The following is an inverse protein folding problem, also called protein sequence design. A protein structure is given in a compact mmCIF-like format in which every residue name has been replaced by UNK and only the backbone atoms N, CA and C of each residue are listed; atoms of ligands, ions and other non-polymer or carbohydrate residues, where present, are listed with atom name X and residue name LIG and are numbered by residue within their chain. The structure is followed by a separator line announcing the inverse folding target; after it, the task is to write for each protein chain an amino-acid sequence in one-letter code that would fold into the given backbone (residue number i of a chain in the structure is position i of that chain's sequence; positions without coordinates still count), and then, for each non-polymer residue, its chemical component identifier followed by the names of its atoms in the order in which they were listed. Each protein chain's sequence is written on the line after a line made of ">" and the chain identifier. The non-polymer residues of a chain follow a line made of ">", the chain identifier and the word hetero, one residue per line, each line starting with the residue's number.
data_IF_988978028244
#
_entry.id   IF_988978028244
#
_cell.length_a   1.000
_cell.length_b   1.000
_cell.length_c   1.000
_cell.angle_alpha   90.00
_cell.angle_beta   90.00
_cell.angle_gamma   90.00
#
_symmetry.space_group_name_H-M   'P 1'
#
loop_
_entity.id
_entity.type
_entity.pdbx_description
1 polymer ?
#
# COMPACT_ATOMS: atom_id res chain seq x y z
N UNK A 1 3.67 -3.96 11.22
CA UNK A 1 2.30 -4.85 11.10
C UNK A 1 1.53 -4.44 11.19
N UNK A 2 0.50 -4.87 10.96
CA UNK A 2 -0.89 -4.01 10.82
C UNK A 2 -1.77 -4.10 12.15
N UNK A 3 -2.47 -3.51 12.95
CA UNK A 3 -2.75 -3.84 14.00
C UNK A 3 -4.30 -4.82 13.60
N UNK A 4 -4.66 -5.33 12.68
CA UNK A 4 -5.60 -6.29 12.54
C UNK A 4 -5.21 -7.88 12.75
N UNK A 5 -3.62 -7.83 12.30
CA UNK A 5 -3.31 -9.23 12.91
C UNK A 5 -3.09 -9.94 14.58
N UNK A 6 -3.74 -8.45 14.86
CA UNK A 6 -3.74 -9.07 16.26
C UNK A 6 -5.06 -8.43 17.20
N UNK A 7 -5.44 -7.66 16.74
CA UNK A 7 -6.85 -6.91 17.37
C UNK A 7 -8.18 -7.45 16.44
N UNK A 8 -8.84 -7.50 17.24
CA UNK A 8 -10.36 -8.05 16.69
C UNK A 8 -10.79 -6.70 15.70
N UNK A 9 -11.22 -7.78 14.10
CA UNK A 9 -11.10 -6.54 13.16
C UNK A 9 -12.40 -6.83 12.07
N UNK A 10 -13.40 -5.91 11.66
CA UNK A 10 -13.86 -5.96 10.57
C UNK A 10 -13.96 -5.08 9.48
N UNK A 11 -12.96 -5.28 8.55
CA UNK A 11 -12.21 -3.86 8.41
C UNK A 11 -11.72 -2.99 9.15
N UNK A 12 -12.10 -2.37 8.27
CA UNK A 12 -12.09 -0.85 9.53
C UNK A 12 -13.13 -0.49 10.17
N UNK A 13 -13.86 -1.44 10.65
CA UNK A 13 -15.43 -0.99 11.40
C UNK A 13 -15.28 -0.80 12.78
N UNK A 14 -14.37 -1.25 13.56
CA UNK A 14 -14.01 -1.48 14.79
C UNK A 14 -12.70 -1.11 15.15
N UNK A 15 -12.46 0.01 14.84
CA UNK A 15 -11.37 1.41 14.70
C UNK A 15 -11.50 1.63 16.06
N UNK A 16 -10.48 1.47 16.93
CA UNK A 16 -10.48 2.85 17.97
C UNK A 16 -10.78 1.76 19.19
N UNK A 17 -10.91 0.21 19.03
CA UNK A 17 -11.50 -0.69 19.94
C UNK A 17 -9.79 -1.18 20.00
N UNK A 18 -8.80 -0.50 20.54
CA UNK A 18 -6.90 -0.74 20.67
C UNK A 18 -7.32 -2.07 21.55
N UNK A 19 -7.90 -2.43 22.42
CA UNK A 19 -7.76 -3.69 23.64
C UNK A 19 -8.45 -4.62 23.45
N UNK A 20 -9.08 -5.11 22.01
CA UNK A 20 -9.40 -6.12 21.96
C UNK A 20 -8.93 -7.20 21.20
N UNK A 21 -8.45 -7.86 21.74
CA UNK A 21 -7.42 -8.91 21.09
C UNK A 21 -8.39 -9.99 20.56
N UNK A 22 -8.07 -10.61 19.21
CA UNK A 22 -8.60 -11.95 18.24
C UNK A 22 -8.31 -13.17 19.18
N UNK A 23 -9.12 -13.77 19.24
CA UNK A 23 -9.34 -14.69 20.12
C UNK A 23 -8.09 -15.92 19.88
N UNK A 24 -6.81 -15.94 18.47
CA UNK A 24 -5.87 -16.24 18.36
C UNK A 24 -4.78 -15.69 19.80
N UNK A 25 -4.93 -14.79 20.40
CA UNK A 25 -4.34 -14.06 21.21
C UNK A 25 -5.08 -14.26 22.92
N UNK A 26 -5.80 -15.50 23.18
CA UNK A 26 -6.54 -15.58 24.57
C UNK A 26 -5.92 -15.02 25.56
N UNK A 27 -4.36 -14.84 25.35
CA UNK A 27 -3.65 -13.97 26.68
C UNK A 27 -4.04 -12.60 26.77
N UNK A 28 -4.06 -11.59 25.60
CA UNK A 28 -3.62 -10.31 24.75
C UNK A 28 -2.65 -9.92 24.49
N UNK A 29 -2.28 -8.97 25.61
CA UNK A 29 -1.09 -8.58 25.30
C UNK A 29 0.04 -9.11 25.64
N UNK A 30 0.45 -10.48 26.35
CA UNK A 30 1.32 -11.12 26.49
C UNK A 30 1.40 -11.99 25.49
N UNK A 31 0.62 -12.21 24.85
CA UNK A 31 0.38 -13.36 23.27
C UNK A 31 1.08 -12.37 22.56
N UNK A 32 1.20 -11.10 22.49
CA UNK A 32 1.43 -9.87 21.32
C UNK A 32 2.76 -9.98 21.52
N UNK A 33 3.27 -9.26 22.95
CA UNK A 33 4.71 -10.07 23.45
C UNK A 33 5.55 -11.34 23.23
N UNK A 34 4.68 -11.92 23.27
CA UNK A 34 5.71 -13.62 22.78
C UNK A 34 5.75 -13.71 21.66
N UNK A 35 4.96 -12.82 20.51
CA UNK A 35 4.89 -13.19 19.57
C UNK A 35 5.95 -12.15 18.83
N UNK A 36 6.23 -10.37 19.30
CA UNK A 36 6.91 -9.86 19.00
C UNK A 36 8.76 -10.59 19.35
N UNK A 37 8.62 -10.73 20.27
CA UNK A 37 9.75 -11.49 21.02
C UNK A 37 10.26 -12.08 19.73
N UNK A 38 9.52 -13.27 19.14
CA UNK A 38 9.74 -14.22 17.75
C UNK A 38 10.64 -13.36 16.54
N UNK A 39 9.74 -12.39 16.69
CA UNK A 39 10.16 -11.50 15.48
C UNK A 39 11.19 -11.18 15.51
N UNK A 40 12.12 -10.79 16.85
CA UNK A 40 13.33 -10.08 17.30
C UNK A 40 14.67 -11.04 17.18
N UNK A 41 13.78 -12.29 18.21
CA UNK A 41 14.98 -13.22 18.14
C UNK A 41 15.13 -13.90 16.40
N UNK A 42 14.50 -13.82 15.54
CA UNK A 42 15.25 -13.45 13.77
C UNK A 42 15.40 -12.65 13.40
N UNK A 43 16.18 -11.66 14.16
CA UNK A 43 17.18 -10.16 13.85
C UNK A 43 15.95 -9.29 12.83
N UNK A 44 14.58 -9.48 12.77
CA UNK A 44 14.10 -8.49 12.47
C UNK A 44 13.08 -7.59 13.23
N UNK A 45 13.07 -5.95 13.15
CA UNK A 45 12.70 -5.10 14.26
C UNK A 45 11.00 -5.39 13.45
N UNK A 46 9.96 -5.77 14.48
CA UNK A 46 8.75 -5.47 14.70
C UNK A 46 8.22 -4.01 14.67
N UNK A 47 7.45 -3.21 13.64
CA UNK A 47 6.79 -2.30 13.89
C UNK A 47 5.40 -2.14 14.29
N UNK A 48 4.73 -1.49 14.35
CA UNK A 48 2.79 -1.19 14.11
C UNK A 48 2.61 -0.53 13.21
N UNK A 49 1.30 -0.29 12.86
CA UNK A 49 0.78 0.07 12.06
C UNK A 49 -0.64 0.89 12.47
N UNK A 50 -0.99 1.89 12.69
CA UNK A 50 -2.62 2.40 13.25
C UNK A 50 -3.21 3.60 12.13
N UNK A 51 -4.66 3.20 12.23
CA UNK A 51 -5.35 4.35 12.38
C UNK A 51 -5.77 5.31 13.20
N UNK A 52 -4.86 6.29 13.83
CA UNK A 52 -4.76 6.90 15.11
C UNK A 52 -5.85 7.98 15.18
N UNK A 53 -6.38 8.35 14.55
CA UNK A 53 -7.25 9.38 14.20
C UNK A 53 -9.04 9.14 13.69
N UNK A 54 -9.03 7.73 13.60
CA UNK A 54 -10.46 7.22 13.20
C UNK A 54 -11.09 6.49 14.19
N UNK A 55 -12.44 6.23 14.39
CA UNK A 55 -13.32 5.86 14.98
C UNK A 55 -14.22 4.88 13.98
N UNK A 56 -13.76 3.34 14.51
CA UNK A 56 -14.74 2.43 14.06
C UNK A 56 -16.62 3.00 14.36
N UNK A 57 -17.01 2.55 13.00
CA UNK A 57 -18.75 2.67 13.30
C UNK A 57 -19.32 1.80 13.75
N UNK A 58 -18.36 0.66 14.38
CA UNK A 58 -19.18 -0.86 14.78
C UNK A 58 -17.93 -0.55 16.31
N UNK A 59 -17.63 0.05 16.30
CA UNK A 59 -17.40 0.56 17.79
C UNK A 59 -17.34 1.02 19.06
N UNK A 60 -17.14 0.53 20.42
CA UNK A 60 -17.64 0.98 21.52
C UNK A 60 -17.78 2.57 21.86
N UNK A 61 -17.32 3.62 20.39
CA UNK A 61 -17.48 4.83 20.66
C UNK A 61 -18.87 5.39 19.65
N UNK A 62 -19.03 4.41 18.81
CA UNK A 62 -20.18 4.86 18.06
C UNK A 62 -21.44 4.27 18.45
N UNK A 63 -21.42 2.83 18.83
CA UNK A 63 -22.63 1.90 18.99
C UNK A 63 -22.57 1.76 20.82
N UNK A 64 -23.53 1.75 20.66
CA UNK A 64 -25.59 1.73 20.93
C UNK A 64 -25.10 3.44 21.11
N UNK A 65 -24.34 4.24 21.47
CA UNK A 65 -24.73 5.87 21.63
C UNK A 65 -23.22 6.24 20.52
N UNK A 66 -23.22 7.20 20.03
CA UNK A 66 -22.18 7.63 19.66
C UNK A 66 -21.36 8.83 20.41
N UNK A 67 -19.86 8.78 20.55
CA UNK A 67 -19.26 9.47 21.22
C UNK A 67 -19.62 10.88 21.13
N UNK A 68 -19.61 11.83 22.32
CA UNK A 68 -19.69 13.27 21.99
C UNK A 68 -18.52 14.22 20.98
N UNK A 69 -17.48 13.33 21.27
CA UNK A 69 -15.91 13.99 20.65
C UNK A 69 -16.42 13.70 19.66
N UNK A 70 -16.70 12.71 18.39
CA UNK A 70 -16.84 12.89 17.16
C UNK A 70 -17.00 14.01 16.47
N UNK A 71 -15.88 14.31 15.33
CA UNK A 71 -16.15 15.34 14.61
C UNK A 71 -17.18 15.75 13.74
N UNK A 72 -17.83 16.67 13.56
CA UNK A 72 -18.92 17.16 13.14
C UNK A 72 -18.27 18.46 12.14
N UNK A 73 -18.74 18.39 10.63
CA UNK A 73 -18.40 18.90 9.65
C UNK A 73 -19.32 20.47 10.08
N UNK A 74 -20.73 20.11 10.13
CA UNK A 74 -21.37 21.34 10.42
C UNK A 74 -22.19 20.71 11.21
N UNK A 75 -22.99 22.02 12.00
CA UNK A 75 -23.70 22.52 13.38
C UNK A 75 -25.12 22.62 12.40
N UNK A 76 -26.19 22.13 13.00
CA UNK A 76 -27.69 22.42 12.71
C UNK A 76 -28.63 22.55 13.80
N UNK A 77 -29.29 23.14 13.79
CA UNK A 77 -30.52 23.27 14.96
C UNK A 77 -31.91 22.77 14.41
N UNK A 78 -32.42 22.00 15.07
CA UNK A 78 -34.21 21.22 14.83
C UNK A 78 -35.08 22.48 14.43
N UNK A 79 -35.79 22.75 14.09
CA UNK A 79 -36.89 23.92 13.55
C UNK A 79 -38.21 23.12 14.12
N UNK A 80 -37.95 22.17 14.56
CA UNK A 80 -39.25 21.73 15.26
C UNK A 80 -39.05 20.13 15.74
N UNK A 81 -39.52 20.12 16.97
CA UNK A 81 -39.73 18.79 17.27
C UNK A 81 -39.11 17.66 17.12
N UNK A 82 -38.51 16.75 17.19
CA UNK A 82 -38.05 15.58 16.26
C UNK A 82 -38.76 14.25 17.31
N UNK A 83 -39.40 13.62 16.14
CA UNK A 83 -40.08 12.41 17.10
C UNK A 83 -39.53 11.03 16.85
N UNK A 84 -39.53 9.37 17.23
CA UNK A 84 -39.08 8.62 17.00
C UNK A 84 -38.83 8.21 15.74
N UNK A 85 -40.11 8.22 15.10
CA UNK A 85 -40.74 7.69 13.80
C UNK A 85 -40.88 9.16 12.80
N UNK A 86 -39.73 10.15 12.40
CA UNK A 86 -39.80 10.86 12.26
C UNK A 86 -38.93 10.85 10.52
N UNK A 87 -39.32 10.62 9.60
CA UNK A 87 -38.35 10.42 8.01
C UNK A 87 -37.93 11.56 8.05
N UNK A 88 -38.34 13.16 8.18
CA UNK A 88 -37.93 14.50 7.85
C UNK A 88 -37.34 15.17 9.14
N UNK A 89 -36.11 15.77 8.92
CA UNK A 89 -35.53 16.88 10.02
C UNK A 89 -35.75 18.54 9.63
N UNK A 90 -36.45 19.09 10.07
CA UNK A 90 -36.60 20.19 9.28
C UNK A 90 -35.56 21.10 10.33
N UNK A 91 -34.68 21.81 9.38
CA UNK A 91 -33.67 23.26 10.49
C UNK A 91 -33.77 23.90 10.37
N UNK A 92 -32.96 24.98 10.45
CA UNK A 92 -33.26 26.48 10.97
C UNK A 92 -32.16 26.84 9.66
N UNK A 93 -30.83 26.20 9.44
CA UNK A 93 -29.90 26.65 8.91
C UNK A 93 -29.90 25.63 7.11
N UNK A 94 -29.69 26.50 6.32
CA UNK A 94 -29.54 25.97 4.85
C UNK A 94 -28.65 24.89 4.94
N UNK A 95 -28.99 23.39 4.69
CA UNK A 95 -28.39 22.01 4.32
C UNK A 95 -27.57 22.23 3.03
N UNK A 96 -27.46 23.55 2.24
CA UNK A 96 -26.85 23.68 0.86
C UNK A 96 -25.13 22.99 1.89
N UNK A 97 -24.36 22.10 0.90
CA UNK A 97 -22.94 21.96 0.77
C UNK A 97 -22.88 20.55 2.00
N UNK A 98 -24.46 19.95 2.36
CA UNK A 98 -23.74 18.49 3.08
C UNK A 98 -23.27 17.30 2.49
N UNK A 99 -23.03 16.51 2.53
CA UNK A 99 -22.14 15.61 2.34
C UNK A 99 -23.49 14.45 1.72
N UNK A 100 -23.30 14.22 0.54
CA UNK A 100 -23.95 13.85 -0.25
C UNK A 100 -23.40 12.60 -1.43
N UNK A 101 -22.19 11.33 -0.93
CA UNK A 101 -21.33 10.86 -1.15
C UNK A 101 -22.26 9.25 -0.44
N UNK A 102 -22.05 8.75 -1.44
CA UNK A 102 -23.04 7.09 -1.22
C UNK A 102 -22.10 7.06 0.25
N UNK A 103 -23.24 6.17 1.58
CA UNK A 103 -22.58 5.74 2.49
C UNK A 103 -22.24 6.69 3.70
N UNK A 104 -21.97 8.35 3.59
CA UNK A 104 -21.58 8.95 3.97
C UNK A 104 -22.62 9.94 4.05
N UNK A 105 -23.52 10.06 3.71
CA UNK A 105 -25.08 10.50 4.22
C UNK A 105 -24.88 10.71 6.04
N UNK A 106 -24.60 11.06 6.98
CA UNK A 106 -24.96 10.71 8.03
C UNK A 106 -24.75 11.77 9.27
N UNK A 107 -25.70 12.36 9.73
CA UNK A 107 -26.22 13.07 10.94
C UNK A 107 -26.33 12.21 12.17
N UNK A 108 -25.50 13.16 13.19
CA UNK A 108 -25.34 12.81 14.99
C UNK A 108 -25.95 13.49 15.49
N UNK A 109 -27.03 12.41 16.39
CA UNK A 109 -28.53 13.53 16.75
C UNK A 109 -28.77 12.92 18.01
N UNK A 110 -28.02 13.72 18.94
CA UNK A 110 -28.00 12.74 20.39
C UNK A 110 -27.29 11.60 20.51
N UNK A 111 -27.72 10.63 21.23
CA UNK A 111 -27.80 9.46 20.74
C UNK A 111 -27.80 8.05 19.49
N UNK A 112 -28.28 9.34 18.10
CA UNK A 112 -28.38 8.61 17.43
C UNK A 112 -27.24 8.84 15.99
N UNK A 113 -27.29 7.88 15.55
CA UNK A 113 -26.71 8.35 14.14
C UNK A 113 -27.93 8.06 13.04
N UNK A 114 -28.23 8.96 11.95
CA UNK A 114 -28.96 9.29 11.06
C UNK A 114 -28.81 9.36 9.66
N UNK A 115 -29.08 8.08 8.91
CA UNK A 115 -28.99 8.51 7.40
C UNK A 115 -29.63 9.39 6.47
N UNK A 116 -29.61 9.94 5.98
CA UNK A 116 -30.60 10.60 4.72
C UNK A 116 -30.29 10.84 3.05
N UNK A 117 -31.39 10.53 2.77
CA UNK A 117 -31.67 11.19 1.08
C UNK A 117 -31.39 11.88 0.01
N UNK A 118 -31.68 13.52 1.13
CA UNK A 118 -31.40 14.31 0.27
C UNK A 118 -31.59 15.65 0.69
N UNK A 119 -31.44 16.77 0.78
CA UNK A 119 -31.82 18.00 1.30
C UNK A 119 -32.80 18.74 0.41
N UNK A 120 -33.38 19.59 1.25
CA UNK A 120 -33.68 21.31 0.32
C UNK A 120 -32.72 22.69 0.87
N UNK A 121 -32.63 22.85 -0.35
CA UNK A 121 -31.86 24.57 -0.71
C UNK A 121 -33.03 26.03 -0.32
N UNK A 122 -33.93 25.52 -0.62
CA UNK A 122 -35.03 26.79 -0.07
C UNK A 122 -35.73 26.03 0.83
N UNK A 123 -36.86 27.77 1.80
CA UNK A 123 -37.33 26.94 3.14
C UNK A 123 -38.75 26.26 2.28
N UNK A 124 -39.18 25.48 2.97
CA UNK A 124 -38.62 24.81 4.73
C UNK A 124 -36.91 24.26 4.62
N UNK A 125 -36.04 24.81 5.13
CA UNK A 125 -34.80 23.49 5.22
C UNK A 125 -35.13 22.39 5.78
N UNK A 126 -34.99 21.61 5.30
CA UNK A 126 -34.78 19.66 5.74
C UNK A 126 -34.04 19.02 5.04
N UNK A 127 -33.76 17.94 5.99
CA UNK A 127 -33.38 16.61 5.46
C UNK A 127 -34.67 15.60 5.09
N UNK A 128 -34.28 15.26 4.12
CA UNK A 128 -35.82 14.15 4.05
C UNK A 128 -35.25 12.91 3.25
N UNK A 129 -36.16 11.77 3.79
CA UNK A 129 -35.70 10.34 3.47
C UNK A 129 -35.24 9.71 4.65
N UNK A 130 -35.34 10.23 5.71
CA UNK A 130 -34.08 10.01 7.05
C UNK A 130 -34.75 8.80 7.25
N UNK A 131 -33.21 7.55 7.27
CA UNK A 131 -33.21 6.45 8.38
C UNK A 131 -32.68 6.25 9.60
N UNK A 132 -33.22 5.92 10.48
CA UNK A 132 -33.29 6.27 12.04
C UNK A 132 -32.01 5.22 12.66
N UNK A 133 -31.44 5.04 13.48
CA UNK A 133 -31.13 4.19 14.36
C UNK A 133 -29.69 3.52 13.49
N UNK A 134 -29.47 3.94 12.31
CA UNK A 134 -28.36 3.30 11.57
C UNK A 134 -27.05 3.18 12.87
N UNK A 135 -26.30 2.02 12.12
CA UNK A 135 -25.47 1.44 12.89
C UNK A 135 -25.12 1.17 14.29
N UNK A 136 -26.75 0.60 14.33
CA UNK A 136 -27.24 0.34 15.66
C UNK A 136 -27.63 1.27 16.70
N UNK A 137 -26.89 2.25 16.63
CA UNK A 137 -27.74 3.78 17.37
C UNK A 137 -29.10 3.77 17.80
N UNK A 138 -29.16 4.36 19.06
CA UNK A 138 -29.95 4.66 19.60
C UNK A 138 -30.87 5.61 19.71
N UNK A 139 -32.17 5.24 18.94
CA UNK A 139 -33.59 6.39 18.20
C UNK A 139 -33.62 6.87 19.81
N UNK A 140 -33.83 8.11 19.80
CA UNK A 140 -34.57 9.04 20.18
C UNK A 140 -35.33 10.02 19.79
N UNK A 141 -35.91 10.96 20.74
CA UNK A 141 -37.02 11.95 20.10
C UNK A 141 -36.13 13.43 20.76
N UNK A 142 -35.83 14.84 20.08
CA UNK A 142 -35.45 15.37 20.58
C UNK A 142 -36.85 16.95 20.49
N UNK A 143 -36.10 17.67 21.68
CA UNK A 143 -37.46 18.77 21.24
C UNK A 143 -36.51 20.18 20.13
N UNK A 144 -37.62 21.39 19.72
CA UNK A 144 -37.03 21.81 18.75
C UNK A 144 -36.02 22.92 19.57
N UNK A 145 -35.13 23.41 19.04
CA UNK A 145 -33.69 24.28 19.28
C UNK A 145 -32.96 23.67 19.84
N UNK A 146 -33.01 22.11 19.72
CA UNK A 146 -31.51 20.99 19.62
C UNK A 146 -30.78 21.22 18.57
N UNK A 147 -29.55 21.00 19.21
CA UNK A 147 -28.42 21.17 18.45
C UNK A 147 -28.04 19.76 18.14
N UNK A 148 -27.52 19.35 16.25
CA UNK A 148 -26.71 18.81 15.95
C UNK A 148 -26.18 18.57 14.61
N UNK A 149 -24.98 18.06 13.96
CA UNK A 149 -24.14 17.81 13.17
C UNK A 149 -24.40 17.06 11.93
N UNK A 150 -24.05 17.64 10.99
CA UNK A 150 -23.41 16.56 9.40
C UNK A 150 -21.92 15.57 10.18
N UNK A 151 -22.26 14.09 10.66
CA UNK A 151 -20.96 13.10 11.22
C UNK A 151 -19.94 13.29 10.09
N UNK A 152 -19.00 13.64 10.41
CA UNK A 152 -17.45 13.56 9.79
C UNK A 152 -17.05 11.94 9.08
N UNK A 153 -17.52 11.57 8.09
CA UNK A 153 -17.52 10.20 7.68
C UNK A 153 -16.23 9.71 6.97
N UNK A 154 -15.68 8.96 7.14
CA UNK A 154 -14.54 8.89 6.17
C UNK A 154 -14.66 8.78 4.82
N UNK A 155 -13.78 8.70 4.04
CA UNK A 155 -13.79 8.44 2.53
C UNK A 155 -13.69 7.43 2.12
N UNK A 156 -12.66 6.55 2.86
CA UNK A 156 -12.03 5.29 3.07
C UNK A 156 -13.84 3.89 3.22
N UNK A 157 -14.79 3.93 2.30
CA UNK A 157 -15.47 3.17 2.29
C UNK A 157 -16.32 3.63 3.11
N UNK A 158 -16.60 4.54 3.73
CA UNK A 158 -17.58 4.90 4.82
C UNK A 158 -17.92 4.03 6.23
N UNK A 159 -16.86 3.19 6.15
CA UNK A 159 -16.82 2.18 7.61
C UNK A 159 -16.14 2.84 9.15
N UNK A 160 -15.66 4.09 8.76
CA UNK A 160 -14.96 4.97 10.02
C UNK A 160 -15.51 6.32 10.29
N UNK A 161 -15.27 6.89 10.95
CA UNK A 161 -15.60 8.57 11.36
C UNK A 161 -14.32 8.96 12.06
N UNK A 162 -14.27 10.20 11.80
CA UNK A 162 -13.06 11.15 12.78
C UNK A 162 -13.61 11.34 13.79
N UNK A 163 -12.44 11.71 14.83
CA UNK A 163 -12.06 12.42 15.84
C UNK A 163 -12.03 13.76 16.16
N UNK A 164 -12.77 14.26 16.66
CA UNK A 164 -12.55 15.90 16.60
C UNK A 164 -11.43 16.29 17.62
N UNK A 165 -10.29 17.08 16.72
CA UNK A 165 -8.96 17.09 17.44
C UNK A 165 -9.23 17.96 18.49
N UNK A 166 -10.14 19.22 18.76
CA UNK A 166 -10.14 19.97 19.74
C UNK A 166 -10.45 18.85 20.76
N UNK A 167 -11.22 17.61 21.24
CA UNK A 167 -11.71 16.77 22.13
C UNK A 167 -10.31 16.24 22.73
N UNK A 168 -10.15 15.75 24.28
CA UNK A 168 -9.68 14.76 24.76
C UNK A 168 -9.67 13.26 23.98
N UNK A 169 -10.90 13.26 23.00
CA UNK A 169 -10.60 11.50 22.59
C UNK A 169 -9.22 11.21 22.09
N UNK A 170 -8.80 12.03 21.11
CA UNK A 170 -7.41 11.71 20.73
C UNK A 170 -6.28 10.80 21.61
N UNK A 171 -6.46 11.77 23.15
CA UNK A 171 -5.53 11.24 24.06
C UNK A 171 -5.69 10.02 24.53
N UNK A 172 -7.03 9.66 24.84
CA UNK A 172 -7.65 8.27 25.27
C UNK A 172 -7.38 7.21 23.87
N UNK A 173 -7.39 7.12 22.54
CA UNK A 173 -7.02 6.02 21.72
C UNK A 173 -5.93 6.28 21.53
N UNK A 174 -4.77 7.37 22.22
CA UNK A 174 -3.25 7.53 22.06
C UNK A 174 -2.63 6.75 23.43
N UNK A 175 -3.81 6.71 24.25
CA UNK A 175 -2.81 5.58 25.62
C UNK A 175 -3.16 4.25 25.11
N UNK A 176 -4.22 4.13 24.55
CA UNK A 176 -4.41 2.55 23.89
C UNK A 176 -3.59 2.09 22.87
N UNK A 177 -3.23 2.73 22.08
CA UNK A 177 -1.96 2.85 21.45
C UNK A 177 -0.44 2.94 21.98
N UNK A 178 -0.27 3.34 22.55
CA UNK A 178 0.83 3.42 23.93
C UNK A 178 0.82 1.96 24.41
N UNK A 179 -0.54 1.53 25.34
CA UNK A 179 -0.54 0.51 26.33
C UNK A 179 0.07 -1.16 24.86
N UNK A 180 -0.59 -0.68 23.73
CA UNK A 180 0.10 -1.38 22.85
C UNK A 180 1.68 -1.89 22.39
N UNK A 181 1.98 -0.76 22.35
CA UNK A 181 3.64 0.17 22.24
C UNK A 181 4.04 -1.28 23.20
N UNK A 182 4.45 -1.11 24.48
CA UNK A 182 4.69 -1.14 25.37
C UNK A 182 4.83 -3.06 25.08
N UNK A 183 4.11 -3.80 24.48
CA UNK A 183 4.28 -5.23 24.22
C UNK A 183 5.71 -5.21 23.53
N UNK A 184 6.38 -4.30 23.02
CA UNK A 184 7.70 -4.23 22.45
C UNK A 184 8.19 -3.98 20.65
N UNK A 185 6.92 -2.83 20.25
CA UNK A 185 7.62 -2.55 19.14
C UNK A 185 8.43 -1.46 19.21
N UNK A 186 9.18 -1.12 17.83
CA UNK A 186 10.42 -0.44 17.35
C UNK A 186 9.88 0.56 16.52
N UNK A 187 9.06 0.32 15.62
CA UNK A 187 8.81 1.77 15.01
C UNK A 187 7.33 1.32 14.72
N UNK A 188 7.07 2.67 14.37
CA UNK A 188 5.45 3.30 14.32
C UNK A 188 5.06 3.67 12.77
N UNK A 189 4.23 3.45 12.16
CA UNK A 189 3.26 3.98 10.85
C UNK A 189 1.81 4.49 11.20
N UNK A 190 1.80 5.81 11.18
CA UNK A 190 1.01 6.57 11.43
C UNK A 190 0.05 6.97 10.66
N UNK A 191 -0.81 6.01 10.32
CA UNK A 191 -1.83 5.99 9.64
C UNK A 191 -3.25 6.68 9.18
N UNK A 192 -4.35 7.06 8.95
CA UNK A 192 -5.33 8.01 8.78
C UNK A 192 -5.14 9.26 9.29
N UNK A 193 -4.25 10.00 9.00
CA UNK A 193 -3.76 11.56 9.01
C UNK A 193 -4.09 12.12 8.35
N UNK A 194 -4.72 12.33 7.43
CA UNK A 194 -5.71 12.80 6.93
C UNK A 194 -7.05 12.80 7.66
N UNK A 195 -7.50 12.35 8.49
CA UNK A 195 -8.95 12.16 9.22
C UNK A 195 -8.66 13.01 10.52
N UNK A 196 -8.42 14.44 9.94
CA UNK A 196 -8.59 15.12 11.27
C UNK A 196 -9.39 17.08 10.78
N UNK A 197 -9.66 17.46 11.63
CA UNK A 197 -10.69 18.52 11.15
C UNK A 197 -9.32 20.11 10.66
N UNK A 198 -9.94 20.88 9.97
CA UNK A 198 -8.98 21.90 9.99
C UNK A 198 -8.54 22.75 11.15
N UNK A 199 -7.63 23.44 11.35
CA UNK A 199 -6.29 23.85 10.19
C UNK A 199 -5.37 22.24 10.55
N UNK A 200 -5.35 22.26 9.22
CA UNK A 200 -4.60 20.81 8.85
C UNK A 200 -2.64 20.57 8.97
N UNK A 201 -2.33 22.10 8.56
CA UNK A 201 -0.85 21.98 9.16
C UNK A 201 -0.65 22.00 10.27
N UNK A 202 -1.70 22.04 11.71
CA UNK A 202 -1.42 22.01 13.20
C UNK A 202 -1.67 20.87 13.28
N UNK A 203 -3.36 20.37 13.19
CA UNK A 203 -4.22 18.79 13.58
C UNK A 203 -3.51 17.70 13.01
N UNK A 204 -2.79 17.60 11.93
CA UNK A 204 -2.22 16.26 11.60
C UNK A 204 -0.89 15.73 12.40
N UNK A 205 0.11 17.03 12.48
CA UNK A 205 1.16 16.73 13.24
C UNK A 205 0.71 16.70 15.09
N UNK A 206 -0.58 17.80 15.04
CA UNK A 206 -0.77 17.66 16.57
C UNK A 206 -1.66 15.53 16.96
N UNK A 207 -2.27 15.29 16.33
CA UNK A 207 -2.94 14.18 16.07
C UNK A 207 -1.44 13.30 16.58
N UNK A 208 -0.80 12.96 15.96
CA UNK A 208 0.49 12.06 15.34
C UNK A 208 1.15 12.40 17.01
N UNK A 209 1.75 13.85 17.20
CA UNK A 209 2.21 14.13 18.59
C UNK A 209 1.58 13.75 20.01
N UNK A 210 0.29 13.34 19.84
CA UNK A 210 -0.26 12.97 21.20
C UNK A 210 -0.31 11.65 21.40
N UNK A 211 0.26 10.82 20.52
CA UNK A 211 0.35 9.41 20.13
C UNK A 211 2.02 9.21 20.64
N UNK A 212 2.89 10.12 19.91
CA UNK A 212 4.02 9.94 19.65
C UNK A 212 5.04 9.75 21.30
N UNK A 213 4.63 11.38 21.81
CA UNK A 213 4.89 11.93 23.42
C UNK A 213 4.95 10.67 23.92
N UNK A 214 3.45 9.62 24.14
CA UNK A 214 3.11 8.46 25.30
C UNK A 214 4.07 7.38 24.67
N UNK A 215 4.90 6.81 23.75
CA UNK A 215 5.83 5.71 23.61
C UNK A 215 7.13 5.77 24.39
N UNK A 216 7.19 5.18 25.03
CA UNK A 216 8.60 4.96 25.74
C UNK A 216 8.58 3.30 25.40
N UNK A 217 10.26 2.94 24.54
CA UNK A 217 10.97 4.07 24.50
C UNK A 217 10.24 4.62 23.01
N UNK A 218 10.80 5.54 22.49
CA UNK A 218 10.87 6.05 21.56
C UNK A 218 11.06 5.69 20.36
N UNK A 219 9.87 5.57 19.82
CA UNK A 219 10.36 4.63 18.39
C UNK A 219 12.02 5.03 17.33
N UNK A 220 12.61 3.94 17.12
CA UNK A 220 13.92 4.02 16.31
C UNK A 220 13.66 5.02 15.31
N UNK A 221 12.44 4.80 14.61
CA UNK A 221 12.11 5.50 13.20
C UNK A 221 10.32 5.72 13.29
N UNK A 222 9.95 6.74 12.66
CA UNK A 222 8.27 6.41 12.74
C UNK A 222 7.91 7.51 11.02
N UNK A 223 7.07 6.92 10.63
CA UNK A 223 6.65 7.54 9.21
C UNK A 223 4.70 7.59 9.34
N UNK A 224 4.56 8.48 8.30
CA UNK A 224 2.72 8.38 8.80
C UNK A 224 2.36 8.69 7.30
N UNK A 225 0.89 8.67 6.62
CA UNK A 225 0.24 8.74 5.70
C UNK A 225 0.18 10.32 5.48
N UNK A 226 0.16 11.07 6.21
CA UNK A 226 0.89 12.70 5.96
C UNK A 226 2.06 13.35 6.87
N UNK A 227 2.52 14.06 6.13
CA UNK A 227 4.02 15.08 6.65
C UNK A 227 3.62 15.86 7.03
N UNK A 228 3.40 17.04 8.23
CA UNK A 228 3.45 18.48 8.04
C UNK A 228 4.81 19.01 8.55
N UNK A 229 4.93 20.24 8.67
CA UNK A 229 6.17 20.95 9.17
C UNK A 229 6.43 20.70 10.53
N UNK A 230 5.42 20.60 11.55
CA UNK A 230 5.74 20.22 12.51
C UNK A 230 6.24 18.46 12.93
N UNK A 231 5.87 17.80 12.00
CA UNK A 231 6.13 16.30 11.80
C UNK A 231 7.54 15.92 11.80
N UNK A 232 8.56 16.85 11.80
CA UNK A 232 9.99 16.82 11.28
C UNK A 232 10.82 16.34 12.47
N UNK A 233 10.15 16.75 13.63
CA UNK A 233 11.50 15.88 14.61
C UNK A 233 10.63 14.28 15.11
N UNK A 234 9.64 13.85 14.79
CA UNK A 234 8.70 12.64 15.11
C UNK A 234 9.09 11.73 13.88
N UNK A 235 8.78 12.33 12.47
CA UNK A 235 8.78 11.10 11.17
C UNK A 235 9.92 11.35 10.90
N UNK A 236 10.73 10.29 10.39
CA UNK A 236 11.65 9.92 9.41
C UNK A 236 11.40 10.03 8.44
N UNK A 237 10.02 9.77 7.45
CA UNK A 237 9.50 9.68 6.45
C UNK A 237 8.29 10.12 6.67
N UNK A 238 7.81 10.55 5.27
CA UNK A 238 6.36 11.05 4.99
C UNK A 238 6.43 10.60 3.65
N UNK A 239 4.94 10.19 3.78
CA UNK A 239 3.78 9.31 3.08
C UNK A 239 4.32 7.99 2.81
N UNK A 240 3.53 7.42 2.44
CA UNK A 240 3.40 5.59 1.56
C UNK A 240 2.19 5.70 0.31
N UNK A 241 2.74 5.16 -0.61
CA UNK A 241 1.61 5.09 -1.58
C UNK A 241 0.81 3.78 -1.31
N UNK A 242 -0.36 3.70 -1.07
CA UNK A 242 -1.56 2.66 -1.09
C UNK A 242 -1.06 1.20 -2.09
N UNK A 243 -1.44 0.06 -2.19
CA UNK A 243 -1.58 -1.31 -2.69
C UNK A 243 -1.82 -0.92 -4.63
N UNK A 244 -1.00 -0.73 -5.33
CA UNK A 244 -1.48 -0.72 -6.92
C UNK A 244 -1.12 -2.20 -7.55
N UNK A 245 -2.71 -2.28 -8.58
CA UNK A 245 -2.78 -3.65 -9.20
C UNK A 245 -1.23 -4.18 -10.20
N UNK A 246 -0.40 -5.00 -9.86
CA UNK A 246 0.51 -5.52 -10.63
C UNK A 246 0.70 -4.67 -12.24
N UNK A 247 -0.54 -4.54 -12.73
CA UNK A 247 -0.32 -4.19 -14.34
C UNK A 247 -0.31 -2.78 -14.05
N UNK A 248 -0.61 -2.03 -13.50
CA UNK A 248 -0.21 -0.52 -13.09
C UNK A 248 0.77 -0.28 -12.35
N UNK A 249 1.46 -1.20 -11.61
CA UNK A 249 2.41 -0.92 -10.72
C UNK A 249 3.30 -0.17 -11.05
N UNK A 250 4.04 -0.11 -12.72
CA UNK A 250 4.74 0.83 -12.73
C UNK A 250 4.34 2.53 -13.27
N UNK A 251 3.49 2.20 -13.70
CA UNK A 251 2.58 3.81 -14.16
C UNK A 251 2.50 4.50 -12.98
N UNK A 252 1.54 3.99 -12.21
CA UNK A 252 1.29 4.43 -10.64
C UNK A 252 2.68 4.95 -9.51
N UNK A 253 4.03 4.46 -9.85
CA UNK A 253 5.11 4.51 -9.44
C UNK A 253 5.49 5.59 -9.81
N UNK A 254 5.18 5.99 -10.95
CA UNK A 254 5.94 6.83 -11.82
C UNK A 254 5.44 8.52 -11.47
N UNK A 255 3.71 8.34 -11.20
CA UNK A 255 2.72 9.16 -10.94
C UNK A 255 2.92 9.41 -9.76
N UNK A 256 3.32 8.84 -8.74
CA UNK A 256 3.55 9.12 -7.51
C UNK A 256 4.17 8.92 -6.79
N UNK A 257 4.90 8.19 -5.79
CA UNK A 257 6.03 8.46 -5.19
C UNK A 257 7.21 9.08 -6.06
N UNK A 258 7.37 8.32 -6.73
CA UNK A 258 8.57 8.76 -8.60
C UNK A 258 8.35 10.42 -8.48
N UNK A 259 7.52 11.08 -8.45
CA UNK A 259 6.63 12.34 -8.58
C UNK A 259 7.02 13.45 -6.74
N UNK A 260 6.48 12.18 -6.01
CA UNK A 260 6.94 13.34 -4.65
C UNK A 260 8.50 13.12 -4.05
N UNK A 261 9.29 12.09 -4.35
CA UNK A 261 10.58 12.05 -4.03
C UNK A 261 11.88 13.25 -4.08
N UNK A 262 11.46 13.95 -5.16
CA UNK A 262 12.38 15.17 -5.24
C UNK A 262 11.87 16.21 -4.25
N UNK A 263 10.86 16.29 -3.60
CA UNK A 263 9.67 17.09 -2.91
C UNK A 263 10.53 16.66 -1.60
N UNK A 264 10.25 15.46 -1.12
CA UNK A 264 10.61 15.15 0.51
C UNK A 264 12.40 15.20 0.36
N UNK A 265 12.59 15.07 -1.02
CA UNK A 265 14.45 15.48 -1.00
C UNK A 265 14.72 17.06 -0.37
N UNK A 266 13.82 17.80 -0.85
CA UNK A 266 13.59 19.05 -0.66
C UNK A 266 13.55 19.55 0.41
N UNK A 267 12.92 18.59 1.31
CA UNK A 267 12.40 19.09 2.85
C UNK A 267 13.23 18.20 3.38
N UNK A 268 14.88 17.50 3.15
CA UNK A 268 15.49 16.83 3.95
C UNK A 268 15.31 15.93 4.23
N UNK A 269 13.88 14.80 3.93
CA UNK A 269 13.56 13.96 4.58
C UNK A 269 13.28 12.89 3.12
N UNK A 270 12.68 11.77 3.29
CA UNK A 270 12.12 10.68 2.45
C UNK A 270 10.56 10.12 2.33
N UNK A 271 10.37 9.49 1.31
CA UNK A 271 9.18 8.71 1.28
C UNK A 271 9.49 7.16 1.64
N UNK A 272 8.54 6.67 1.59
CA UNK A 272 8.32 5.34 1.65
C UNK A 272 7.66 5.20 0.02
N UNK A 273 9.15 4.44 -0.70
CA UNK A 273 8.00 4.37 -2.42
C UNK A 273 7.26 3.74 -2.49
N UNK A 274 6.47 2.78 -1.23
CA UNK A 274 5.48 2.05 -1.84
C UNK A 274 4.99 1.24 -1.07
N UNK A 275 3.81 0.76 -0.41
CA UNK A 275 3.76 -0.77 -0.19
C UNK A 275 2.95 -1.53 -1.13
N UNK A 276 3.88 -2.14 -1.58
CA UNK A 276 3.79 -3.17 -2.85
C UNK A 276 3.06 -4.12 -2.25
N UNK A 277 1.91 -4.55 -2.95
CA UNK A 277 0.90 -5.64 -2.65
C UNK A 277 0.98 -7.12 -3.34
N UNK A 278 1.64 -7.47 -2.72
CA UNK A 278 1.92 -9.10 -2.67
C UNK A 278 0.69 -9.85 -3.54
N UNK A 279 0.43 -10.19 -4.97
CA UNK A 279 -0.76 -11.11 -5.50
C UNK A 279 0.07 -11.95 -6.44
N UNK A 280 -0.87 -13.17 -5.99
CA UNK A 280 -0.57 -14.31 -6.55
C UNK A 280 -1.41 -13.91 -9.00
N UNK A 281 -0.85 -14.66 -9.34
CA UNK A 281 -1.12 -14.89 -10.75
C UNK A 281 -2.14 -15.60 -10.66
N UNK A 282 -3.20 -15.26 -11.67
CA UNK A 282 -4.59 -16.15 -11.77
C UNK A 282 -4.76 -15.09 -13.36
N UNK A 283 -5.97 -15.74 -13.67
CA UNK A 283 -6.86 -15.20 -14.91
C UNK A 283 -6.85 -13.19 -15.23
N UNK A 284 -6.68 -12.94 -14.09
CA UNK A 284 -7.28 -11.42 -14.25
C UNK A 284 -6.26 -10.88 -13.90
N UNK A 285 -5.17 -11.05 -13.29
CA UNK A 285 -3.72 -10.89 -13.29
C UNK A 285 -2.82 -11.53 -12.99
N UNK A 286 -1.18 -10.65 -13.75
CA UNK A 286 -0.29 -11.06 -13.79
C UNK A 286 0.80 -11.51 -12.63
N UNK A 287 -0.24 -11.42 -11.44
CA UNK A 287 0.87 -11.10 -9.92
C UNK A 287 1.73 -10.59 -9.99
N UNK A 288 2.09 -10.28 -8.58
CA UNK A 288 3.52 -9.56 -8.45
C UNK A 288 4.50 -10.13 -8.96
N UNK A 289 5.51 -9.92 -10.01
CA UNK A 289 6.33 -10.03 -10.67
C UNK A 289 7.81 -9.12 -10.22
N UNK A 290 8.84 -9.93 -10.74
CA UNK A 290 9.95 -9.54 -10.24
C UNK A 290 10.27 -8.38 -11.31
N UNK A 291 10.51 -8.16 -12.63
CA UNK A 291 10.30 -6.61 -13.06
C UNK A 291 9.49 -5.86 -12.51
N UNK A 292 8.65 -5.60 -11.44
CA UNK A 292 7.80 -4.91 -11.18
C UNK A 292 8.57 -4.29 -10.39
N UNK A 293 8.86 -5.24 -9.18
CA UNK A 293 10.14 -4.58 -7.98
C UNK A 293 11.42 -4.29 -8.70
N UNK A 294 11.56 -4.47 -9.38
CA UNK A 294 13.07 -4.31 -10.23
C UNK A 294 13.18 -2.64 -10.64
N UNK A 295 11.54 -2.48 -11.05
CA UNK A 295 11.46 -1.30 -11.63
C UNK A 295 11.44 0.03 -10.16
N UNK A 296 10.39 -0.81 -9.26
CA UNK A 296 9.61 0.03 -7.94
C UNK A 296 11.28 0.63 -7.55
N UNK A 297 12.33 -0.75 -7.14
CA UNK A 297 12.76 -0.57 -5.79
C UNK A 297 14.32 0.22 -6.73
N UNK A 298 14.72 0.22 -8.39
CA UNK A 298 15.63 0.63 -8.51
C UNK A 298 15.52 2.49 -8.93
N UNK A 299 14.17 3.09 -8.99
CA UNK A 299 13.66 3.73 -8.65
C UNK A 299 13.69 4.50 -7.78
N UNK A 300 13.44 3.85 -6.55
CA UNK A 300 13.53 4.21 -4.86
C UNK A 300 15.14 4.27 -4.48
N UNK A 301 16.13 3.21 -4.79
CA UNK A 301 17.49 4.00 -4.82
C UNK A 301 17.82 4.91 -5.36
N UNK A 302 17.58 5.25 -6.41
CA UNK A 302 17.66 6.84 -7.15
C UNK A 302 18.15 8.04 -6.67
N UNK A 303 16.60 7.74 -4.80
CA UNK A 303 16.43 8.88 -4.21
C UNK A 303 17.03 8.00 -2.71
N UNK A 304 17.57 7.16 -2.65
CA UNK A 304 17.77 6.87 -1.33
C UNK A 304 16.65 6.27 -0.37
N UNK A 305 15.40 5.94 -1.21
CA UNK A 305 14.63 5.56 -0.57
C UNK A 305 14.31 4.32 -0.37
N UNK A 306 13.38 3.49 1.26
CA UNK A 306 13.10 2.34 1.15
C UNK A 306 11.75 2.26 0.73
N UNK A 307 11.67 0.87 0.25
CA UNK A 307 10.13 -0.04 -0.44
C UNK A 307 9.84 -1.13 1.15
N UNK A 308 8.13 -1.01 0.86
CA UNK A 308 7.81 -1.57 1.20
C UNK A 308 7.03 -2.82 0.80
N UNK A 309 7.13 -4.07 0.98
CA UNK A 309 6.67 -5.29 0.69
C UNK A 309 4.78 -5.43 1.73
N UNK A 310 3.63 -5.35 1.13
CA UNK A 310 2.51 -5.92 1.80
C UNK A 310 2.30 -7.32 1.05
N UNK A 311 2.22 -8.44 2.36
CA UNK A 311 1.84 -9.47 1.81
C UNK A 311 1.90 -10.16 3.44
N UNK A 312 0.97 -11.02 3.48
CA UNK A 312 1.06 -11.94 4.23
C UNK A 312 1.57 -13.75 4.13
N UNK A 313 2.13 -14.39 5.42
CA UNK A 313 3.10 -15.27 4.99
C UNK A 313 2.46 -16.72 3.89
N UNK A 314 0.62 -16.53 3.92
CA UNK A 314 0.29 -17.68 3.02
C UNK A 314 0.21 -17.67 2.03
N UNK A 315 0.58 -16.07 1.22
CA UNK A 315 -0.19 -15.67 0.07
C UNK A 315 2.01 -15.99 -0.41
N UNK A 316 2.90 -15.10 0.30
CA UNK A 316 3.80 -15.56 -0.12
C UNK A 316 4.27 -16.72 -0.38
N UNK A 317 3.66 -18.05 0.46
CA UNK A 317 4.32 -19.25 0.54
C UNK A 317 3.81 -20.14 -0.98
N UNK A 318 2.85 -19.53 -1.23
CA UNK A 318 1.84 -20.02 -2.65
C UNK A 318 2.24 -19.44 -3.89
N UNK A 319 3.08 -17.81 -4.21
CA UNK A 319 3.36 -17.49 -5.13
C UNK A 319 4.31 -17.83 -5.93
N UNK A 320 4.26 -18.74 -6.75
CA UNK A 320 5.48 -19.26 -7.98
C UNK A 320 6.70 -18.27 -8.14
N UNK A 321 6.97 -16.58 -7.97
CA UNK A 321 8.07 -15.64 -8.01
C UNK A 321 8.30 -15.45 -6.55
N UNK A 322 8.30 -16.26 -5.45
CA UNK A 322 8.61 -15.67 -4.25
C UNK A 322 9.59 -15.36 -4.26
N UNK A 323 11.07 -16.89 -4.54
CA UNK A 323 12.49 -16.78 -4.12
C UNK A 323 12.75 -15.29 -5.20
N UNK A 324 12.41 -15.38 -6.51
CA UNK A 324 12.81 -14.49 -7.76
C UNK A 324 12.45 -12.92 -7.60
N UNK A 325 11.19 -12.64 -6.66
CA UNK A 325 10.81 -11.25 -6.24
C UNK A 325 11.58 -11.35 -5.45
N UNK A 326 11.46 -12.00 -3.84
CA UNK A 326 12.67 -11.52 -3.01
C UNK A 326 14.13 -11.50 -3.70
N UNK A 327 14.50 -12.20 -4.58
CA UNK A 327 16.02 -11.45 -4.81
C UNK A 327 16.43 -10.49 -5.28
N UNK A 328 15.23 -10.19 -6.57
CA UNK A 328 15.02 -8.86 -6.92
C UNK A 328 15.22 -8.14 -5.65
N UNK A 329 14.29 -8.29 -4.52
CA UNK A 329 14.29 -6.93 -3.36
C UNK A 329 15.45 -6.80 -2.64
N UNK A 330 15.79 -8.12 -2.73
CA UNK A 330 17.28 -7.98 -1.71
C UNK A 330 18.60 -7.40 -2.45
N UNK A 331 18.96 -7.60 -3.49
CA UNK A 331 19.98 -6.82 -4.54
C UNK A 331 19.37 -5.10 -4.27
N UNK A 332 18.50 -4.78 -4.47
CA UNK A 332 18.31 -3.07 -5.07
C UNK A 332 18.42 -2.57 -2.87
N UNK A 333 18.04 -3.54 -2.67
CA UNK A 333 18.02 -3.31 -0.85
C UNK A 333 19.42 -3.05 -0.47
N UNK A 334 20.70 -4.22 -0.70
CA UNK A 334 21.62 -4.09 -0.39
C UNK A 334 22.41 -2.97 -1.57
N UNK A 335 21.95 -2.81 -2.27
CA UNK A 335 22.82 -1.69 -3.25
C UNK A 335 22.37 -0.43 -2.37
N UNK A 336 21.50 -0.07 -1.84
CA UNK A 336 20.77 1.09 -0.62
C UNK A 336 21.88 1.24 0.11
N UNK A 337 21.65 0.31 0.58
CA UNK A 337 22.36 -0.15 2.30
C UNK A 337 23.46 -0.19 2.21
N UNK A 338 24.58 -0.70 1.06
CA UNK A 338 25.98 0.00 0.85
C UNK A 338 25.96 0.91 0.22
N UNK A 339 25.32 2.05 -0.08
CA UNK A 339 25.00 3.21 -1.16
C UNK A 339 26.16 2.50 -2.23
N UNK A 340 25.70 1.83 -2.80
CA UNK A 340 26.82 0.88 -4.23
C UNK A 340 26.51 1.86 -5.40
N UNK A 341 25.34 2.36 -5.34
CA UNK A 341 25.23 3.97 -6.92
C UNK A 341 26.44 4.71 -6.52
N UNK A 342 26.79 4.99 -8.00
CA UNK A 342 27.37 6.15 -8.23
C UNK A 342 26.26 7.57 -8.36
N UNK A 343 26.62 8.93 -8.41
CA UNK A 343 25.82 10.17 -8.92
C UNK A 343 24.86 10.16 -10.05
N UNK A 344 26.31 10.02 -10.61
CA UNK A 344 25.72 9.46 -12.43
C UNK A 344 24.19 8.20 -12.42
N UNK A 345 24.73 7.36 -12.00
CA UNK A 345 23.71 6.16 -11.87
C UNK A 345 22.52 6.38 -11.63
N UNK A 346 22.20 7.26 -10.26
CA UNK A 346 20.84 7.69 -9.59
C UNK A 346 20.73 8.83 -10.37
N UNK A 347 21.42 9.56 -11.46
CA UNK A 347 20.85 10.41 -11.99
C UNK A 347 20.35 9.56 -13.44
N UNK A 348 21.00 8.38 -14.18
CA UNK A 348 20.28 7.63 -15.50
C UNK A 348 18.72 6.94 -14.07
N UNK A 349 18.84 6.31 -13.28
CA UNK A 349 17.58 5.30 -12.80
C UNK A 349 16.67 6.60 -12.61
N UNK A 350 16.87 7.55 -12.48
CA UNK A 350 16.24 9.20 -12.36
C UNK A 350 15.20 9.81 -13.84
N UNK A 351 15.67 8.70 -14.57
CA UNK A 351 14.97 9.01 -16.02
C UNK A 351 13.74 7.60 -16.09
N UNK A 352 12.26 8.66 -16.24
CA UNK A 352 11.10 7.89 -15.90
C UNK A 352 11.12 6.68 -17.33
N UNK A 353 11.52 7.08 -18.49
CA UNK A 353 11.31 5.74 -19.31
C UNK A 353 12.19 4.79 -19.72
N UNK A 354 13.26 4.89 -18.71
CA UNK A 354 14.28 3.95 -19.01
C UNK A 354 14.24 2.66 -17.71
N UNK A 355 14.19 1.49 -17.85
CA UNK A 355 14.23 0.29 -17.27
C UNK A 355 15.56 -0.57 -16.85
N UNK A 356 15.96 -0.65 -15.89
CA UNK A 356 17.24 -1.07 -15.71
C UNK A 356 17.13 -2.45 -15.03
N UNK A 357 18.48 -3.64 -15.06
CA UNK A 357 18.26 -5.00 -14.62
C UNK A 357 19.70 -4.61 -13.85
N UNK A 358 19.89 -4.98 -12.14
CA UNK A 358 20.40 -5.17 -11.87
C UNK A 358 20.96 -7.12 -11.62
N UNK A 359 22.40 -7.12 -11.99
CA UNK A 359 22.54 -8.49 -12.32
C UNK A 359 23.60 -8.87 -11.28
N UNK A 360 23.88 -9.90 -11.21
CA UNK A 360 25.30 -10.44 -10.36
C UNK A 360 26.09 -11.05 -11.58
N UNK A 361 27.32 -10.89 -11.78
CA UNK A 361 28.38 -11.03 -12.53
C UNK A 361 28.80 -12.53 -12.26
N UNK A 362 29.71 -13.12 -12.98
CA UNK A 362 30.42 -13.91 -12.86
C UNK A 362 31.07 -14.20 -11.33
N UNK A 363 31.26 -13.09 -10.69
CA UNK A 363 31.88 -13.25 -9.83
C UNK A 363 31.03 -12.80 -8.49
N UNK A 364 29.56 -12.79 -8.65
CA UNK A 364 28.95 -12.73 -7.76
C UNK A 364 28.63 -10.91 -7.30
N UNK A 365 29.19 -10.23 -8.18
CA UNK A 365 29.29 -8.55 -8.11
C UNK A 365 27.94 -7.89 -8.71
N UNK A 366 27.79 -6.85 -8.23
CA UNK A 366 26.47 -6.15 -8.85
C UNK A 366 26.69 -5.45 -10.31
N UNK A 367 26.33 -5.36 -11.37
CA UNK A 367 26.54 -5.28 -12.46
C UNK A 367 24.94 -4.24 -12.92
N UNK A 368 24.93 -2.71 -12.70
CA UNK A 368 23.80 -2.10 -13.57
C UNK A 368 23.72 -1.63 -14.87
N UNK A 369 22.61 -2.65 -15.55
CA UNK A 369 22.81 -2.37 -17.37
C UNK A 369 21.45 -1.98 -17.27
N UNK A 370 21.11 -1.00 -18.36
CA UNK A 370 19.80 -0.62 -18.85
C UNK A 370 19.30 -1.96 -20.03
N UNK A 371 17.43 -2.19 -19.47
CA UNK A 371 17.01 -2.76 -20.09
C UNK A 371 16.16 -2.29 -20.89
N UNK A 372 15.53 -3.30 -21.51
CA UNK A 372 14.32 -2.89 -22.81
C UNK A 372 13.46 -4.57 -22.84
N UNK A 373 11.83 -4.10 -22.25
CA UNK A 373 10.96 -5.12 -22.29
C UNK A 373 10.94 -5.62 -23.64
N UNK A 374 10.43 -6.98 -23.67
CA UNK A 374 10.07 -7.31 -25.45
C UNK A 374 8.69 -7.27 -25.03
N UNK A 375 7.88 -6.49 -25.47
CA UNK A 375 6.65 -6.51 -25.91
C UNK A 375 6.03 -7.91 -26.63
N UNK A 376 4.58 -8.39 -26.25
CA UNK A 376 3.96 -9.14 -27.34
C UNK A 376 4.52 -10.23 -27.42
N UNK A 377 5.30 -11.12 -26.34
CA UNK A 377 6.50 -12.25 -26.16
C UNK A 377 4.92 -13.43 -26.54
N UNK A 378 5.17 -14.25 -27.47
CA UNK A 378 4.25 -15.25 -28.12
C UNK A 378 3.19 -15.01 -28.16
N UNK A 379 3.03 -14.26 -29.64
CA UNK A 379 1.97 -13.85 -29.80
C UNK A 379 0.96 -12.66 -29.10
N UNK A 380 1.35 -12.33 -28.16
CA UNK A 380 0.56 -11.42 -27.44
C UNK A 380 0.31 -11.70 -25.83
N UNK A 381 1.36 -13.19 -25.47
CA UNK A 381 0.70 -13.22 -24.32
C UNK A 381 1.20 -12.81 -23.30
N UNK A 382 0.86 -13.21 -22.25
CA UNK A 382 0.76 -12.51 -21.07
C UNK A 382 1.44 -13.73 -19.96
N UNK A 383 1.79 -14.83 -20.27
CA UNK A 383 2.28 -15.74 -19.84
C UNK A 383 3.88 -15.58 -19.67
N UNK A 384 4.41 -14.51 -19.97
CA UNK A 384 5.95 -14.98 -20.85
C UNK A 384 6.63 -13.26 -20.19
N UNK A 385 7.31 -13.09 -19.78
CA UNK A 385 7.99 -11.60 -19.59
C UNK A 385 9.89 -11.76 -20.03
N UNK A 386 9.85 -11.14 -20.51
CA UNK A 386 11.32 -10.81 -21.36
C UNK A 386 11.54 -9.62 -21.47
N UNK A 387 12.98 -9.10 -21.48
CA UNK A 387 13.72 -8.34 -21.73
C UNK A 387 15.16 -8.72 -22.37
N UNK A 388 15.51 -6.86 -22.84
CA UNK A 388 16.93 -7.23 -23.27
C UNK A 388 17.94 -6.31 -23.25
N UNK A 389 19.38 -6.17 -22.56
CA UNK A 389 20.10 -5.65 -22.70
C UNK A 389 21.30 -6.05 -23.34
N UNK A 390 22.50 -4.99 -23.41
CA UNK A 390 23.61 -5.46 -23.98
C UNK A 390 24.78 -5.55 -23.08
N UNK A 391 25.61 -6.65 -22.97
CA UNK A 391 26.82 -6.54 -21.58
C UNK A 391 28.00 -7.02 -22.59
N UNK A 392 28.72 -6.11 -22.37
CA UNK A 392 30.48 -6.53 -23.22
C UNK A 392 30.88 -6.73 -24.73
N UNK A 393 29.74 -6.08 -25.29
CA UNK A 393 29.34 -5.91 -26.51
C UNK A 393 28.26 -7.33 -27.03
N UNK A 394 27.65 -8.03 -26.54
CA UNK A 394 27.19 -9.00 -26.73
C UNK A 394 25.62 -9.34 -26.12
N UNK A 395 24.37 -9.12 -27.11
CA UNK A 395 23.04 -9.09 -26.77
C UNK A 395 22.71 -10.27 -25.73
N UNK A 396 21.79 -9.81 -24.77
CA UNK A 396 21.38 -10.68 -23.80
C UNK A 396 19.84 -10.63 -23.46
N UNK A 397 19.20 -11.65 -23.62
CA UNK A 397 17.57 -11.33 -23.06
C UNK A 397 17.70 -12.08 -21.68
N UNK A 398 16.81 -11.70 -20.87
CA UNK A 398 16.66 -12.31 -19.56
C UNK A 398 15.22 -12.87 -19.40
N UNK A 399 14.16 -13.46 -19.87
CA UNK A 399 13.11 -14.40 -19.23
C UNK A 399 12.58 -14.97 -18.59
N UNK A 400 11.13 -15.42 -18.15
CA UNK A 400 10.41 -16.17 -16.83
C UNK A 400 9.19 -16.48 -17.61
N UNK A 401 8.42 -16.95 -16.61
CA UNK A 401 6.98 -17.57 -16.94
C UNK A 401 6.41 -16.64 -15.97
N UNK A 402 5.49 -16.69 -15.81
CA UNK A 402 4.81 -15.83 -14.98
C UNK A 402 4.34 -16.52 -13.63
N UNK A 403 4.00 -18.18 -13.39
CA UNK A 403 3.02 -18.48 -12.83
C UNK A 403 3.88 -20.23 -12.19
N UNK A 404 4.76 -20.69 -13.64
CA UNK A 404 4.77 -22.23 -13.44
C UNK A 404 5.65 -22.15 -14.40
N UNK A 405 6.62 -23.72 -14.82
CA UNK A 405 7.32 -23.99 -15.45
C UNK A 405 6.46 -24.77 -16.94
N UNK A 406 6.83 -23.73 -18.09
CA UNK A 406 6.52 -24.11 -19.27
C UNK A 406 7.77 -24.00 -20.54
N UNK A 407 8.07 -24.44 -21.24
CA UNK A 407 8.91 -24.29 -22.44
C UNK A 407 8.31 -23.29 -23.48
N UNK A 408 9.06 -22.81 -24.33
CA UNK A 408 8.78 -21.88 -25.64
C UNK A 408 9.56 -22.73 -26.49
N UNK A 409 9.36 -22.65 -28.32
CA UNK A 409 9.94 -22.88 -29.17
C UNK A 409 10.03 -21.45 -29.97
N UNK A 410 11.07 -21.09 -29.82
CA UNK A 410 12.06 -19.98 -30.32
C UNK A 410 12.50 -20.25 -31.73
N UNK A 411 11.86 -19.50 -32.69
CA UNK A 411 12.63 -19.59 -34.39
C UNK A 411 13.90 -19.01 -34.37
N UNK A 412 14.71 -19.84 -33.48
CA UNK A 412 16.29 -19.22 -33.63
C UNK A 412 16.95 -20.54 -33.61
N UNK A 413 17.69 -20.45 -34.37
CA UNK A 413 19.08 -22.13 -34.34
C UNK A 413 19.63 -21.77 -33.10
N UNK A 414 19.58 -23.25 -32.25
CA UNK A 414 20.42 -22.97 -30.82
C UNK A 414 22.03 -22.90 -30.73
N UNK A 415 22.57 -22.82 -32.16
CA UNK A 415 23.54 -22.44 -32.25
C UNK A 415 24.51 -21.50 -32.34
N UNK A 416 23.10 -20.35 -32.36
CA UNK A 416 23.45 -18.80 -32.28
C UNK A 416 22.82 -18.31 -31.00
N UNK A 417 22.69 -19.12 -30.13
CA UNK A 417 22.34 -18.78 -28.59
C UNK A 417 23.34 -19.79 -27.15
N UNK A 418 23.27 -19.31 -26.61
CA UNK A 418 24.16 -19.67 -25.28
C UNK A 418 23.33 -19.43 -24.46
N UNK A 419 22.71 -21.01 -23.41
CA UNK A 419 21.67 -20.51 -22.41
C UNK A 419 22.06 -20.82 -20.71
N UNK A 420 21.71 -20.12 -19.79
CA UNK A 420 22.21 -19.63 -18.79
C UNK A 420 20.90 -19.95 -17.72
N UNK A 421 21.19 -20.17 -16.40
CA UNK A 421 20.58 -20.34 -15.66
C UNK A 421 20.83 -19.12 -14.57
N UNK A 422 22.49 -18.94 -14.31
CA UNK A 422 23.03 -17.77 -14.16
C UNK A 422 23.60 -16.97 -14.88
N UNK A 423 24.42 -15.76 -14.87
CA UNK A 423 25.45 -15.19 -15.41
C UNK A 423 26.98 -16.16 -15.56
N UNK A 424 27.57 -17.13 -16.11
CA UNK A 424 28.72 -17.42 -16.63
C UNK A 424 28.03 -18.95 -16.08
N UNK A 425 26.93 -19.79 -15.70
CA UNK A 425 26.13 -20.94 -15.82
C UNK A 425 25.65 -21.32 -16.74
N UNK A 426 26.23 -21.69 -18.02
CA UNK A 426 25.75 -21.95 -19.14
C UNK A 426 24.99 -23.50 -18.96
N UNK A 427 23.87 -23.70 -19.12
CA UNK A 427 22.66 -25.25 -19.33
C UNK A 427 22.64 -25.88 -20.73
N UNK A 428 22.22 -26.32 -21.19
CA UNK A 428 21.95 -27.55 -22.15
C UNK A 428 20.94 -26.97 -22.53
N UNK A 429 21.27 -26.47 -23.90
CA UNK A 429 19.94 -26.06 -25.26
C UNK A 429 19.51 -27.10 -26.59
N UNK A 430 18.41 -27.31 -26.51
CA UNK A 430 17.73 -28.15 -27.05
C UNK A 430 17.05 -27.65 -28.37
N UNK A 431 17.76 -28.33 -29.55
CA UNK A 431 16.80 -28.10 -31.12
C UNK A 431 15.58 -28.36 -30.52
N UNK A 432 14.81 -27.09 -31.54
CA UNK A 432 12.93 -27.74 -31.92
C UNK A 432 13.19 -28.73 -32.79
N UNK A 433 11.90 -29.04 -33.47
CA UNK A 433 11.14 -30.04 -34.16
C UNK A 433 12.04 -29.34 -35.74
N UNK A 434 12.35 -28.42 -36.20
CA UNK A 434 13.21 -27.87 -37.21
C UNK A 434 14.70 -27.21 -36.40
N UNK A 435 15.59 -27.45 -37.33
CA UNK A 435 16.78 -27.38 -36.88
C UNK A 435 17.31 -25.66 -36.57
N UNK A 436 15.77 -24.91 -37.65
CA UNK A 436 16.18 -23.33 -37.46
C UNK A 436 15.32 -23.08 -35.96
N UNK A 437 14.68 -23.59 -35.14
CA UNK A 437 14.08 -23.50 -33.57
C UNK A 437 14.79 -24.12 -32.62
N UNK A 438 14.72 -23.71 -31.72
CA UNK A 438 15.10 -23.57 -30.19
C UNK A 438 14.33 -23.74 -28.90
N UNK A 439 14.47 -24.64 -28.38
CA UNK A 439 13.43 -25.24 -27.13
C UNK A 439 14.20 -24.46 -25.57
N UNK A 440 13.57 -23.33 -25.39
CA UNK A 440 13.86 -22.95 -23.89
C UNK A 440 12.88 -23.41 -22.85
N UNK A 441 13.35 -23.77 -21.93
CA UNK A 441 12.38 -23.50 -20.48
C UNK A 441 12.62 -21.94 -20.49
N UNK A 442 11.35 -21.79 -19.43
CA UNK A 442 10.64 -20.43 -18.99
C UNK A 442 9.98 -20.33 -18.05
N UNK A 443 10.56 -21.47 -17.36
CA UNK A 443 10.21 -21.85 -15.93
C UNK A 443 10.60 -20.48 -14.88
N UNK A 444 11.87 -20.59 -14.22
CA UNK A 444 12.84 -19.70 -13.71
C UNK A 444 13.20 -18.98 -14.36
N UNK A 445 13.58 -17.82 -13.77
CA UNK A 445 14.42 -16.27 -14.63
C UNK A 445 15.91 -17.21 -14.81
N UNK A 446 15.57 -17.04 -16.64
CA UNK A 446 16.89 -17.67 -17.24
C UNK A 446 17.61 -16.36 -18.40
N UNK A 447 18.67 -16.83 -18.95
CA UNK A 447 19.49 -15.70 -19.15
C UNK A 447 19.50 -16.77 -20.80
N UNK A 448 19.59 -15.64 -22.29
CA UNK A 448 20.07 -16.37 -23.40
C UNK A 448 21.38 -15.35 -23.62
N UNK A 449 22.41 -15.68 -24.33
CA UNK A 449 23.12 -14.50 -24.66
C UNK A 449 23.45 -15.09 -26.39
N UNK A 450 23.31 -13.77 -27.00
CA UNK A 450 23.73 -14.20 -28.33
C UNK A 450 24.89 -13.25 -29.31
N UNK A 451 25.62 -13.38 -30.45
CA UNK A 451 26.25 -12.70 -30.85
C UNK A 451 25.87 -12.53 -32.22
N UNK A 452 25.16 -13.25 -32.56
CA UNK A 452 24.67 -12.77 -34.39
C UNK A 452 23.33 -12.73 -34.46
N UNK A 453 22.98 -12.14 -33.12
CA UNK A 453 21.12 -11.51 -33.83
C UNK A 453 21.44 -10.63 -33.30
N UNK A 454 20.74 -9.25 -34.46
CA UNK A 454 20.38 -7.73 -33.58
C UNK A 454 19.29 -7.98 -32.45
N UNK A 455 19.15 -7.02 -31.90
CA UNK A 455 17.66 -6.36 -31.04
C UNK A 455 16.58 -6.73 -31.31
N UNK A 456 16.16 -6.67 -33.00
CA UNK A 456 15.40 -6.49 -33.06
C UNK A 456 15.04 -7.98 -33.87
N UNK A 457 15.49 -8.62 -34.36
CA UNK A 457 15.65 -10.06 -34.65
C UNK A 457 15.44 -10.86 -33.23
N UNK A 458 16.17 -10.64 -32.38
CA UNK A 458 15.79 -11.27 -30.86
C UNK A 458 14.58 -11.12 -30.17
N UNK A 459 14.31 -9.27 -30.46
CA UNK A 459 12.39 -9.13 -29.84
C UNK A 459 11.82 -9.62 -31.04
N UNK A 460 11.82 -9.98 -32.10
CA UNK A 460 11.39 -10.25 -33.16
C UNK A 460 10.76 -11.90 -32.82
N UNK A 461 11.93 -12.93 -32.43
CA UNK A 461 11.85 -14.39 -32.39
C UNK A 461 10.87 -14.24 -31.53
N UNK A 462 11.01 -13.45 -30.16
CA UNK A 462 10.06 -13.58 -28.71
C UNK A 462 8.71 -13.49 -29.48
N UNK A 463 8.49 -12.66 -30.28
CA UNK A 463 7.05 -12.27 -30.13
C UNK A 463 6.75 -13.75 -31.43
N UNK A 464 7.19 -14.11 -31.89
CA UNK A 464 6.72 -14.89 -32.76
C UNK A 464 7.38 -16.79 -31.80
N UNK A 465 7.22 -16.34 -30.41
CA UNK A 465 7.54 -18.45 -29.87
C UNK A 465 6.62 -18.70 -30.18
N UNK A 466 6.72 -19.88 -29.30
CA UNK A 466 5.21 -20.88 -29.21
C UNK A 466 5.15 -21.52 -28.11
N UNK A 467 4.57 -21.09 -26.84
CA UNK A 467 4.56 -21.88 -25.88
C UNK A 467 4.18 -23.40 -26.03
N UNK A 468 5.04 -24.02 -25.72
CA UNK A 468 5.03 -25.38 -25.93
C UNK A 468 5.10 -25.88 -23.78
N UNK A 469 4.13 -26.87 -23.89
CA UNK A 469 4.25 -27.64 -22.25
C UNK A 469 5.15 -28.83 -22.18
#
# INVERSE_FOLDING_TARGET
>A
IYYPAFLESRGYRLIGNYDVFRKEYPDGKTDLKAMLDKIKAAGITPGCHFLHSHIGRDSRYVTPIPDHRLNLLRIFTLKRPLSKTDTTIYVEQNPANSTMAKGRRVLKLGTELISYKGYTTEPPYMFYGCERGIDETTINAQPAGFMFGLLDVSEFGATSVYIDQYSDLQDEVADYIADLWDAGFEFLYFDGSEGVNPPFWYHVSGAQYRVYSKLDPEPVFAEGAAKTHFSWHMLTGGNAFDVFPPEKLKEETLKHPFREAPRMQDNFTRLNFGWLGYRLPGESTIGTQPDQLEFVTSKAAAWDCPVSIHANPATLAKHPRTADNFEVFRRWEEVRAKKWLTEEQKLMLRKPDQEFTLLLNEKNEFELVPCDQIKDVANGSKEIIAFTFNRNKDLYAVYWHISGDKKIELPVKSSDLTLMQYLGKEIEISSGQSADKTILPVGNRHYIKTGNLTKDELANAFRNAIIID
#
